data_IF_110738091513
#
_entry.id   IF_110738091513
#
_cell.length_a   1.000
_cell.length_b   1.000
_cell.length_c   1.000
_cell.angle_alpha   90.00
_cell.angle_beta   90.00
_cell.angle_gamma   90.00
#
_symmetry.space_group_name_H-M   'P 1'
#
loop_
_entity.id
_entity.type
_entity.pdbx_description
1 polymer ?
#
# COMPACT_ATOMS: atom_id res chain seq x y z
N UNK A 1 44.53 26.76 52.04
CA UNK A 1 44.25 28.25 51.82
C UNK A 1 43.47 28.93 53.55
N UNK A 2 44.01 29.72 53.92
CA UNK A 2 43.97 30.01 55.33
C UNK A 2 42.26 30.60 55.39
N UNK A 3 41.64 30.45 56.15
CA UNK A 3 40.43 31.03 56.28
C UNK A 3 39.88 32.20 57.18
N UNK A 4 39.19 33.08 56.71
CA UNK A 4 39.24 34.54 56.93
C UNK A 4 39.29 34.28 58.90
N UNK A 5 38.93 33.16 59.46
CA UNK A 5 38.90 32.81 60.99
C UNK A 5 40.72 32.76 61.72
N UNK A 6 41.22 31.53 60.23
CA UNK A 6 42.90 31.29 60.80
C UNK A 6 43.35 32.79 60.79
N UNK A 7 42.68 34.20 59.61
CA UNK A 7 43.82 34.82 59.58
C UNK A 7 43.80 36.25 61.01
N UNK A 8 42.29 35.87 61.43
CA UNK A 8 42.15 36.69 62.75
C UNK A 8 42.93 35.81 63.99
N UNK A 9 42.83 34.40 63.80
CA UNK A 9 43.80 33.81 65.21
C UNK A 9 45.21 34.32 65.37
N UNK A 10 45.95 34.28 63.52
CA UNK A 10 47.07 34.65 63.84
C UNK A 10 48.30 35.49 64.35
N UNK A 11 48.74 34.91 64.88
CA UNK A 11 49.76 35.73 65.63
C UNK A 11 51.28 36.02 65.23
N UNK A 12 51.99 37.17 65.13
CA UNK A 12 53.43 37.45 64.89
C UNK A 12 54.18 37.07 66.23
N UNK A 13 55.14 36.35 65.87
CA UNK A 13 56.64 36.47 67.14
C UNK A 13 57.50 37.93 66.62
N UNK A 14 57.94 38.38 67.91
CA UNK A 14 58.26 39.43 68.37
C UNK A 14 59.60 39.38 67.60
N UNK A 15 60.89 39.80 67.13
CA UNK A 15 61.66 40.28 66.74
C UNK A 15 63.07 41.72 67.41
N UNK A 16 63.72 41.70 67.35
CA UNK A 16 64.77 42.78 68.05
C UNK A 16 64.67 43.82 66.84
N UNK A 17 64.83 43.20 65.38
CA UNK A 17 64.30 44.20 64.35
C UNK A 17 62.93 43.99 63.65
N UNK A 18 61.82 44.71 63.70
CA UNK A 18 60.33 44.32 63.27
C UNK A 18 59.70 45.45 62.52
N UNK A 19 58.96 45.05 61.61
CA UNK A 19 57.65 46.04 61.87
C UNK A 19 56.81 46.75 63.05
N UNK A 20 56.65 47.89 62.68
CA UNK A 20 55.60 47.84 64.18
C UNK A 20 54.29 47.53 64.31
N UNK A 21 54.19 46.85 65.60
CA UNK A 21 52.78 45.64 65.52
C UNK A 21 51.44 47.08 65.17
N UNK A 22 51.36 47.84 65.46
CA UNK A 22 49.75 48.52 65.52
C UNK A 22 50.06 48.88 64.20
N UNK A 23 50.30 49.16 63.08
CA UNK A 23 50.69 49.40 61.81
C UNK A 23 50.11 48.27 60.96
N UNK A 24 50.65 47.11 61.59
CA UNK A 24 50.76 45.98 60.60
C UNK A 24 48.96 45.12 61.48
N UNK A 25 48.81 45.40 62.75
CA UNK A 25 47.69 45.33 63.25
C UNK A 25 46.36 45.43 62.45
N UNK A 26 46.53 46.98 62.29
CA UNK A 26 45.51 47.75 61.59
C UNK A 26 45.70 47.65 60.11
N UNK A 27 46.61 46.88 59.80
CA UNK A 27 46.28 46.38 57.70
C UNK A 27 45.83 45.39 58.05
N UNK A 28 46.11 44.52 58.91
CA UNK A 28 45.71 42.44 58.65
C UNK A 28 44.13 42.83 59.43
N UNK A 29 43.27 43.73 59.83
CA UNK A 29 42.58 44.43 60.06
C UNK A 29 41.40 44.00 58.58
N UNK A 30 41.96 45.23 58.32
CA UNK A 30 41.45 45.55 56.56
C UNK A 30 41.32 44.65 55.84
N UNK A 31 42.84 43.88 55.36
CA UNK A 31 42.55 42.68 55.13
C UNK A 31 41.94 41.41 55.20
N UNK A 32 41.55 40.71 56.66
CA UNK A 32 40.66 40.18 57.19
C UNK A 32 39.27 40.81 56.63
N UNK A 33 39.01 41.37 56.95
CA UNK A 33 37.76 41.95 55.54
C UNK A 33 37.31 42.13 54.29
N UNK A 34 38.22 42.65 53.53
CA UNK A 34 38.48 42.45 52.12
C UNK A 34 38.54 40.50 51.92
N UNK A 35 40.01 40.30 52.92
CA UNK A 35 39.62 38.13 52.48
C UNK A 35 38.09 37.77 52.60
N UNK A 36 37.67 37.76 53.85
CA UNK A 36 36.40 37.41 53.76
C UNK A 36 35.18 37.80 53.06
N UNK A 37 35.09 39.19 52.31
CA UNK A 37 34.88 39.50 51.49
C UNK A 37 34.36 38.53 49.69
N UNK A 38 35.88 38.57 49.92
CA UNK A 38 36.20 37.75 48.65
C UNK A 38 36.30 36.18 48.63
N UNK A 39 36.55 35.61 50.15
CA UNK A 39 35.68 34.28 50.45
C UNK A 39 34.94 34.00 49.98
N UNK A 40 33.21 34.72 50.83
CA UNK A 40 32.08 35.02 50.39
C UNK A 40 31.85 35.17 49.05
N UNK A 41 32.59 35.50 47.90
CA UNK A 41 31.81 36.00 46.48
C UNK A 41 32.63 34.70 45.83
N UNK A 42 34.16 34.21 46.38
CA UNK A 42 34.37 32.87 45.79
C UNK A 42 33.28 31.81 45.58
N UNK A 43 32.86 31.15 47.20
CA UNK A 43 31.91 30.18 47.50
C UNK A 43 30.67 30.42 46.58
N UNK A 44 29.91 31.57 46.33
CA UNK A 44 28.97 31.88 46.03
C UNK A 44 29.02 31.53 44.55
N UNK A 45 29.75 32.25 43.50
CA UNK A 45 30.61 32.23 42.32
C UNK A 45 30.58 30.63 41.90
N UNK A 46 31.36 30.03 42.85
CA UNK A 46 31.51 28.52 42.66
C UNK A 46 29.97 27.41 42.69
N UNK A 47 29.00 28.08 43.84
CA UNK A 47 28.03 27.36 43.84
C UNK A 47 27.19 27.66 42.56
N UNK A 48 27.05 29.15 41.79
CA UNK A 48 26.70 29.37 40.93
C UNK A 48 27.06 28.86 39.46
N UNK A 49 28.14 28.45 39.73
CA UNK A 49 28.75 27.83 38.46
C UNK A 49 28.52 26.13 38.47
N UNK A 50 28.63 25.59 39.46
CA UNK A 50 27.87 24.26 39.50
C UNK A 50 26.47 24.18 39.06
N UNK A 51 25.95 24.86 39.75
CA UNK A 51 24.46 25.00 39.37
C UNK A 51 24.47 25.44 38.24
N UNK A 52 24.76 26.23 37.39
CA UNK A 52 24.95 26.45 35.39
C UNK A 52 25.14 25.31 34.84
N UNK A 53 26.63 24.48 35.23
CA UNK A 53 26.78 22.99 34.54
C UNK A 53 25.73 22.29 34.90
N UNK A 54 25.45 21.91 35.70
CA UNK A 54 24.33 21.07 36.09
C UNK A 54 22.89 21.52 35.15
N UNK A 55 22.53 22.35 35.38
CA UNK A 55 21.69 23.15 33.69
C UNK A 55 22.14 22.68 32.76
N UNK A 56 23.26 22.95 32.12
CA UNK A 56 23.80 22.81 30.66
C UNK A 56 23.92 21.12 30.22
N UNK A 57 24.15 20.37 31.20
CA UNK A 57 24.09 19.20 31.43
C UNK A 57 22.57 18.25 31.03
N UNK A 58 21.38 19.22 31.63
CA UNK A 58 20.31 19.08 31.34
C UNK A 58 19.81 19.10 30.22
N UNK A 59 20.31 20.75 29.76
CA UNK A 59 20.09 20.77 27.91
C UNK A 59 20.86 20.02 26.86
N UNK A 60 22.07 19.43 27.43
CA UNK A 60 22.33 18.90 26.44
C UNK A 60 21.50 17.29 26.55
N UNK A 61 21.35 16.63 27.87
CA UNK A 61 20.25 15.54 27.82
C UNK A 61 19.05 15.86 26.88
N UNK A 62 18.73 16.62 27.49
CA UNK A 62 16.89 17.23 26.36
C UNK A 62 17.50 17.31 24.93
N UNK A 63 18.72 17.85 24.14
CA UNK A 63 19.12 17.90 23.11
C UNK A 63 19.16 16.20 22.23
N UNK A 64 19.85 15.66 23.19
CA UNK A 64 20.01 13.97 22.25
C UNK A 64 18.56 13.50 22.68
N UNK A 65 17.81 13.71 23.89
CA UNK A 65 16.47 13.13 23.26
C UNK A 65 15.62 13.33 22.46
N UNK A 66 15.61 14.80 22.14
CA UNK A 66 14.80 15.65 21.00
C UNK A 66 15.56 14.65 19.49
N UNK A 67 16.69 15.11 19.61
CA UNK A 67 17.58 14.74 18.34
C UNK A 67 16.85 13.08 17.94
N UNK A 68 17.34 12.19 18.97
CA UNK A 68 16.80 10.83 18.74
C UNK A 68 15.67 10.84 18.46
N UNK A 69 14.90 11.42 18.91
CA UNK A 69 12.98 11.55 18.47
C UNK A 69 12.85 11.78 17.77
N UNK A 70 13.74 12.70 17.16
CA UNK A 70 13.49 13.68 15.07
C UNK A 70 14.03 12.46 14.20
N UNK A 71 15.09 11.81 14.74
CA UNK A 71 15.75 10.37 14.24
C UNK A 71 14.56 9.57 14.24
N UNK A 72 13.92 8.98 14.98
CA UNK A 72 12.99 7.88 14.96
C UNK A 72 11.70 8.39 14.26
N UNK A 73 11.07 9.40 14.57
CA UNK A 73 9.85 10.40 13.72
C UNK A 73 9.94 10.58 12.12
N UNK A 74 11.90 10.14 11.82
CA UNK A 74 12.25 10.18 10.37
C UNK A 74 11.86 9.37 9.96
N UNK A 75 12.25 7.84 10.58
CA UNK A 75 12.58 6.47 10.25
C UNK A 75 11.05 6.40 9.91
N UNK A 76 10.10 6.49 11.23
CA UNK A 76 9.07 5.75 11.21
C UNK A 76 8.01 6.49 9.93
N UNK A 77 8.21 7.90 9.81
CA UNK A 77 7.68 8.64 8.59
C UNK A 77 8.14 7.92 7.17
N UNK A 78 9.27 7.57 7.28
CA UNK A 78 9.92 6.63 5.76
C UNK A 78 9.59 5.36 5.86
N UNK A 79 8.88 4.35 6.79
CA UNK A 79 8.67 3.51 7.15
C UNK A 79 7.29 3.34 6.40
N UNK A 80 6.46 4.61 6.79
CA UNK A 80 4.57 4.51 6.62
C UNK A 80 4.72 4.77 4.96
N UNK A 81 6.25 5.46 5.02
CA UNK A 81 5.68 6.18 3.37
C UNK A 81 5.88 4.93 2.01
N UNK A 82 7.11 4.15 2.89
CA UNK A 82 7.43 2.46 2.06
C UNK A 82 6.11 1.62 2.37
N UNK A 83 5.62 1.43 3.26
CA UNK A 83 4.72 0.51 3.44
C UNK A 83 3.07 0.87 2.12
N UNK A 84 2.71 2.43 2.74
CA UNK A 84 1.88 3.09 1.59
C UNK A 84 2.45 2.80 0.38
N UNK A 85 3.45 3.23 -0.23
CA UNK A 85 3.72 2.61 -1.52
C UNK A 85 3.70 1.03 -1.94
N UNK A 86 4.30 0.07 -1.56
CA UNK A 86 3.61 -0.82 -1.62
C UNK A 86 2.15 -1.46 -1.30
N UNK A 87 1.38 -1.03 -0.40
CA UNK A 87 0.07 -1.17 -0.40
C UNK A 87 -0.66 -1.05 -1.60
N UNK A 88 -0.34 0.38 -2.43
CA UNK A 88 -0.66 1.17 -3.46
C UNK A 88 -0.42 0.26 -4.45
N UNK A 89 0.67 -0.36 -4.27
CA UNK A 89 1.26 -1.25 -5.74
C UNK A 89 0.51 -2.47 -5.64
N UNK A 90 -0.22 -3.55 -4.69
CA UNK A 90 -0.84 -4.34 -4.08
C UNK A 90 -2.06 -3.99 -4.71
N UNK A 91 -2.75 -2.68 -4.16
CA UNK A 91 -4.02 -2.52 -4.45
C UNK A 91 -4.23 -2.36 -6.09
N UNK A 92 -3.39 -1.81 -6.56
CA UNK A 92 -3.45 -1.38 -8.19
C UNK A 92 -3.48 -2.94 -8.97
N UNK A 93 -2.28 -3.43 -8.31
CA UNK A 93 -2.18 -5.06 -9.51
C UNK A 93 -3.84 -6.11 -9.15
N UNK A 94 -4.13 -5.45 -7.89
CA UNK A 94 -5.59 -6.23 -7.50
C UNK A 94 -6.64 -6.13 -8.41
N UNK A 95 -6.67 -4.54 -8.27
CA UNK A 95 -7.70 -3.54 -9.48
C UNK A 95 -7.70 -4.31 -10.85
N UNK A 96 -6.88 -4.13 -11.35
CA UNK A 96 -6.28 -4.87 -12.72
C UNK A 96 -6.53 -5.76 -12.84
N UNK A 97 -6.24 -7.03 -12.11
CA UNK A 97 -6.25 -8.32 -11.72
C UNK A 97 -7.95 -8.59 -12.14
N UNK A 98 -8.36 -7.79 -11.05
CA UNK A 98 -10.21 -8.36 -11.08
C UNK A 98 -10.57 -7.49 -12.62
N UNK A 99 -10.26 -6.42 -12.63
CA UNK A 99 -10.53 -5.90 -14.26
C UNK A 99 -10.47 -6.44 -15.53
N UNK A 100 -9.98 -7.44 -15.90
CA UNK A 100 -9.26 -8.65 -16.38
C UNK A 100 -10.41 -9.81 -16.65
N UNK A 101 -10.35 -10.24 -15.31
CA UNK A 101 -11.30 -11.55 -14.48
C UNK A 101 -12.65 -10.74 -15.26
N UNK A 102 -13.26 -9.61 -14.77
CA UNK A 102 -14.24 -9.26 -14.77
C UNK A 102 -14.61 -9.25 -16.82
N UNK A 103 -13.60 -8.85 -17.51
CA UNK A 103 -13.67 -8.54 -19.25
C UNK A 103 -13.66 -10.46 -19.40
N UNK A 104 -13.02 -11.02 -19.31
CA UNK A 104 -13.08 -12.25 -19.40
C UNK A 104 -14.19 -13.04 -19.34
N UNK A 105 -15.25 -12.80 -17.84
CA UNK A 105 -16.65 -13.43 -17.57
C UNK A 105 -17.56 -12.68 -18.65
N UNK A 106 -17.67 -11.41 -18.97
CA UNK A 106 -18.51 -10.08 -19.90
C UNK A 106 -18.35 -10.89 -21.07
N UNK A 107 -16.94 -11.39 -21.70
CA UNK A 107 -16.83 -12.26 -23.01
C UNK A 107 -17.31 -13.10 -23.33
N UNK A 108 -16.98 -14.03 -22.04
CA UNK A 108 -17.95 -15.56 -22.15
C UNK A 108 -19.41 -15.25 -22.29
N UNK A 109 -19.83 -14.36 -21.33
CA UNK A 109 -21.41 -14.36 -21.07
C UNK A 109 -21.85 -13.81 -22.42
N UNK A 110 -21.16 -13.28 -23.35
CA UNK A 110 -21.60 -12.44 -24.62
C UNK A 110 -21.41 -13.84 -26.03
N UNK A 111 -20.62 -14.66 -25.48
CA UNK A 111 -20.01 -15.72 -26.74
C UNK A 111 -21.20 -16.61 -26.05
N UNK A 112 -21.61 -16.94 -25.08
CA UNK A 112 -22.66 -17.73 -25.06
C UNK A 112 -24.44 -17.25 -25.37
N UNK A 113 -24.38 -16.13 -24.95
CA UNK A 113 -25.60 -15.51 -25.13
C UNK A 113 -25.62 -15.39 -27.42
N UNK A 114 -24.57 -14.89 -27.73
CA UNK A 114 -24.59 -15.41 -29.09
C UNK A 114 -24.55 -16.64 -29.34
N UNK A 115 -24.34 -17.91 -29.01
CA UNK A 115 -24.76 -18.93 -29.38
C UNK A 115 -26.21 -19.16 -29.00
N UNK A 116 -26.86 -19.00 -28.02
CA UNK A 116 -28.05 -18.99 -28.16
C UNK A 116 -29.11 -18.60 -28.84
N UNK A 117 -28.51 -17.42 -29.09
CA UNK A 117 -29.54 -16.61 -30.46
C UNK A 117 -29.43 -17.46 -31.40
N UNK A 118 -27.87 -18.01 -32.39
CA UNK A 118 -27.57 -18.55 -32.88
C UNK A 118 -28.67 -19.78 -32.91
N UNK A 119 -28.46 -20.51 -31.66
CA UNK A 119 -29.78 -22.06 -31.86
C UNK A 119 -31.30 -21.48 -32.22
N UNK A 120 -31.30 -20.05 -31.49
CA UNK A 120 -33.00 -19.82 -31.42
C UNK A 120 -33.41 -19.07 -32.97
N UNK A 121 -32.28 -18.78 -33.39
CA UNK A 121 -32.58 -18.44 -35.37
C UNK A 121 -32.85 -19.52 -35.78
N UNK A 122 -31.98 -20.62 -36.00
CA UNK A 122 -32.12 -22.13 -36.25
C UNK A 122 -33.18 -22.54 -36.32
N UNK A 123 -33.70 -22.90 -34.85
CA UNK A 123 -35.00 -23.15 -34.53
C UNK A 123 -36.05 -22.89 -35.33
N UNK A 124 -36.15 -20.86 -35.17
CA UNK A 124 -37.42 -20.30 -36.15
C UNK A 124 -37.32 -20.51 -37.65
N UNK A 125 -36.20 -20.64 -38.29
CA UNK A 125 -35.86 -21.41 -39.47
C UNK A 125 -36.47 -23.07 -39.68
N UNK A 126 -36.41 -23.30 -39.07
CA UNK A 126 -36.68 -24.82 -38.76
C UNK A 126 -38.45 -25.12 -38.58
N UNK A 127 -38.80 -24.64 -37.87
CA UNK A 127 -40.30 -24.03 -37.65
C UNK A 127 -40.49 -23.39 -39.20
N UNK A 128 -40.55 -22.71 -39.61
CA UNK A 128 -40.78 -21.60 -40.72
C UNK A 128 -41.05 -23.10 -41.72
N UNK A 129 -39.87 -23.52 -41.98
CA UNK A 129 -39.71 -24.68 -43.09
C UNK A 129 -40.73 -25.73 -42.69
N UNK A 130 -41.15 -26.34 -41.85
CA UNK A 130 -41.78 -27.72 -41.02
C UNK A 130 -43.28 -26.64 -41.35
N UNK A 131 -44.04 -25.72 -40.78
CA UNK A 131 -44.77 -25.08 -40.94
C UNK A 131 -45.70 -24.88 -42.65
N UNK A 132 -44.12 -24.48 -43.31
CA UNK A 132 -44.34 -23.97 -44.93
C UNK A 132 -44.94 -25.31 -45.31
N UNK A 133 -44.00 -26.52 -45.26
CA UNK A 133 -44.53 -27.63 -45.50
C UNK A 133 -45.68 -28.51 -45.16
N UNK A 134 -45.63 -28.29 -43.54
CA UNK A 134 -47.14 -28.95 -43.51
C UNK A 134 -48.57 -28.05 -44.13
N UNK A 135 -48.38 -26.46 -44.52
CA UNK A 135 -49.58 -26.02 -45.43
C UNK A 135 -49.35 -26.53 -46.63
N UNK A 136 -48.22 -26.71 -47.71
CA UNK A 136 -48.29 -27.06 -48.86
C UNK A 136 -48.73 -28.49 -48.74
N UNK A 137 -48.92 -29.28 -47.65
CA UNK A 137 -49.51 -30.60 -47.87
C UNK A 137 -51.09 -30.38 -47.78
N UNK A 138 -51.25 -29.44 -46.79
CA UNK A 138 -52.99 -29.27 -46.81
C UNK A 138 -53.65 -28.89 -47.88
N UNK A 139 -52.68 -27.45 -48.72
CA UNK A 139 -53.36 -27.68 -49.96
C UNK A 139 -53.31 -28.52 -50.62
N UNK A 140 -52.20 -29.32 -51.16
CA UNK A 140 -52.07 -30.88 -51.96
C UNK A 140 -53.50 -31.17 -51.77
N UNK A 141 -53.59 -31.80 -50.43
CA UNK A 141 -54.68 -32.40 -49.85
C UNK A 141 -56.50 -31.58 -50.46
N UNK A 142 -56.56 -30.07 -50.12
CA UNK A 142 -57.66 -29.65 -50.55
C UNK A 142 -58.00 -29.77 -52.53
N UNK A 143 -56.89 -29.78 -53.19
CA UNK A 143 -56.93 -30.45 -54.81
C UNK A 143 -57.27 -31.44 -54.93
N UNK A 144 -57.13 -32.33 -54.16
CA UNK A 144 -56.78 -33.97 -54.38
C UNK A 144 -57.86 -34.57 -53.68
N UNK A 145 -58.77 -33.95 -52.96
CA UNK A 145 -59.99 -34.57 -52.50
C UNK A 145 -59.83 -35.65 -51.91
N UNK A 146 -59.33 -35.35 -50.93
CA UNK A 146 -58.66 -37.00 -50.17
C UNK A 146 -59.34 -36.57 -48.93
N UNK A 147 -59.51 -37.90 -48.72
CA UNK A 147 -60.43 -37.98 -46.87
C UNK A 147 -58.93 -37.59 -45.89
N UNK A 148 -59.48 -37.74 -44.66
CA UNK A 148 -58.69 -36.59 -43.22
C UNK A 148 -58.08 -38.12 -43.09
N UNK A 149 -58.54 -39.64 -42.72
CA UNK A 149 -57.61 -40.71 -42.26
C UNK A 149 -56.51 -40.89 -42.98
N UNK A 150 -56.27 -40.55 -44.47
CA UNK A 150 -54.89 -41.03 -45.07
C UNK A 150 -53.51 -40.23 -44.68
N UNK A 151 -54.15 -39.42 -44.39
CA UNK A 151 -53.50 -37.86 -43.85
C UNK A 151 -52.39 -38.27 -42.80
N UNK A 152 -53.11 -38.62 -41.50
CA UNK A 152 -51.97 -38.65 -40.26
C UNK A 152 -51.02 -40.01 -40.84
N UNK A 153 -51.51 -41.24 -41.49
CA UNK A 153 -50.38 -41.76 -41.94
C UNK A 153 -49.36 -40.75 -43.00
N UNK A 154 -49.49 -40.43 -44.07
CA UNK A 154 -48.59 -39.61 -44.55
C UNK A 154 -48.01 -38.58 -44.12
N UNK A 155 -48.24 -38.10 -42.84
CA UNK A 155 -47.73 -37.10 -41.69
C UNK A 155 -46.94 -37.58 -40.93
N UNK A 156 -47.16 -39.23 -40.43
CA UNK A 156 -45.98 -39.54 -39.25
C UNK A 156 -45.09 -39.69 -40.09
N UNK A 157 -45.21 -40.82 -41.49
CA UNK A 157 -44.36 -40.85 -42.49
C UNK A 157 -43.31 -40.06 -42.95
N UNK A 158 -43.72 -39.07 -43.05
CA UNK A 158 -42.88 -37.48 -43.59
C UNK A 158 -42.43 -36.73 -42.36
N UNK A 159 -42.87 -37.17 -41.26
CA UNK A 159 -42.14 -36.52 -39.76
C UNK A 159 -41.08 -37.60 -39.37
N UNK A 160 -41.04 -38.89 -39.72
CA UNK A 160 -39.65 -39.56 -39.19
C UNK A 160 -38.79 -39.79 -40.68
N UNK A 161 -39.14 -39.49 -41.91
CA UNK A 161 -38.22 -39.43 -42.84
C UNK A 161 -37.42 -38.34 -43.17
N UNK A 162 -36.92 -37.59 -42.85
CA UNK A 162 -35.24 -36.97 -42.89
C UNK A 162 -35.68 -36.34 -41.33
N UNK A 163 -34.57 -36.86 -41.17
CA UNK A 163 -33.56 -35.93 -39.80
C UNK A 163 -32.46 -35.53 -40.82
N UNK A 164 -32.50 -34.54 -41.00
CA UNK A 164 -30.90 -34.37 -41.61
C UNK A 164 -29.65 -34.96 -40.52
N UNK A 165 -28.81 -35.37 -41.78
CA UNK A 165 -27.63 -35.89 -41.01
C UNK A 165 -27.15 -34.76 -40.30
N UNK A 166 -26.82 -34.87 -38.77
CA UNK A 166 -25.96 -34.11 -37.72
C UNK A 166 -25.03 -33.54 -38.89
N UNK A 167 -25.34 -32.02 -39.27
CA UNK A 167 -24.19 -31.74 -39.51
C UNK A 167 -23.22 -31.75 -38.64
N UNK A 168 -21.87 -32.06 -38.47
CA UNK A 168 -21.04 -32.00 -37.60
C UNK A 168 -20.13 -31.00 -36.79
N UNK A 169 -20.88 -30.82 -35.66
CA UNK A 169 -20.09 -29.28 -35.12
C UNK A 169 -19.32 -28.27 -35.83
N UNK A 170 -19.79 -27.39 -36.36
CA UNK A 170 -19.04 -26.57 -37.43
C UNK A 170 -17.65 -26.63 -36.05
N UNK A 171 -16.51 -27.11 -37.35
CA UNK A 171 -14.99 -27.22 -36.58
C UNK A 171 -14.69 -25.71 -36.28
N UNK A 172 -15.04 -25.01 -35.16
CA UNK A 172 -13.82 -23.89 -34.30
C UNK A 172 -12.22 -24.19 -34.22
N UNK A 173 -12.23 -25.16 -34.85
CA UNK A 173 -10.51 -25.53 -34.72
C UNK A 173 -9.78 -24.38 -35.27
N UNK A 174 -10.10 -23.62 -36.25
CA UNK A 174 -9.51 -22.64 -37.27
C UNK A 174 -9.38 -21.47 -36.50
N UNK A 175 -10.59 -21.01 -35.86
CA UNK A 175 -9.75 -19.85 -34.75
C UNK A 175 -9.09 -20.15 -33.25
N UNK A 176 -9.57 -21.67 -32.74
CA UNK A 176 -8.92 -21.94 -31.02
C UNK A 176 -7.50 -22.29 -31.82
N UNK A 177 -6.77 -22.19 -33.13
CA UNK A 177 -5.64 -22.27 -33.33
C UNK A 177 -4.74 -20.92 -33.67
N UNK A 178 -5.97 -20.33 -33.89
CA UNK A 178 -5.30 -18.40 -34.47
C UNK A 178 -5.32 -18.03 -33.08
N UNK A 179 -6.73 -18.45 -32.31
CA UNK A 179 -6.64 -17.76 -30.73
C UNK A 179 -5.55 -18.42 -29.66
N UNK A 180 -5.20 -19.76 -29.77
CA UNK A 180 -4.02 -20.09 -29.01
C UNK A 180 -2.11 -19.66 -29.76
N UNK A 181 -2.13 -18.89 -30.95
CA UNK A 181 -1.02 -18.62 -31.68
C UNK A 181 -1.15 -17.18 -31.39
N UNK A 182 -2.17 -16.24 -31.14
CA UNK A 182 -2.22 -15.15 -30.77
C UNK A 182 -2.43 -14.93 -29.71
N UNK A 183 -2.77 -15.89 -28.21
CA UNK A 183 -1.82 -15.76 -26.83
C UNK A 183 -0.65 -16.15 -26.77
N UNK A 184 0.50 -16.63 -27.57
CA UNK A 184 1.48 -17.37 -27.44
C UNK A 184 2.45 -16.12 -27.92
N UNK A 185 1.73 -15.62 -28.83
CA UNK A 185 2.84 -14.13 -29.22
C UNK A 185 3.05 -13.01 -28.53
N UNK A 186 1.56 -13.05 -27.65
CA UNK A 186 1.11 -12.21 -26.60
C UNK A 186 1.87 -12.22 -25.82
N UNK A 187 2.21 -13.43 -24.75
CA UNK A 187 3.15 -13.95 -24.15
C UNK A 187 4.55 -13.23 -24.38
N UNK A 188 5.08 -13.69 -25.58
CA UNK A 188 6.49 -13.78 -26.14
C UNK A 188 6.55 -12.08 -25.65
N UNK A 189 6.10 -11.36 -26.10
CA UNK A 189 6.28 -9.72 -25.94
C UNK A 189 6.24 -9.18 -25.10
N UNK A 190 5.68 -10.12 -23.83
CA UNK A 190 5.99 -9.40 -22.27
C UNK A 190 7.34 -9.85 -22.01
N UNK A 191 7.99 -11.16 -22.16
CA UNK A 191 9.02 -11.54 -21.48
C UNK A 191 10.06 -10.75 -22.87
N UNK A 192 9.99 -9.81 -23.29
CA UNK A 192 11.23 -9.28 -24.29
C UNK A 192 11.15 -7.59 -23.87
N UNK A 193 9.87 -6.92 -23.31
CA UNK A 193 10.25 -6.34 -22.58
C UNK A 193 10.24 -6.05 -20.61
N UNK A 194 10.67 -7.38 -20.79
CA UNK A 194 10.87 -7.77 -19.11
C UNK A 194 12.49 -7.79 -18.44
N UNK A 195 13.59 -7.60 -19.92
CA UNK A 195 14.59 -7.34 -19.14
C UNK A 195 15.25 -6.15 -19.74
#
# INVERSE_FOLDING_TARGET
>A
MFTPVDLETMVFRRGVRGYKTKEVQEFMRKLIVDYEKLYKDNIELKEALERQKALLKSYEQMEDTLKNTLYLAQGTADEIKASGEKQAEVVLREAQNRAEQMRLKVREEIQAELQELANLKQQVDLFRIQFTRFLQALIEMAEQQLDIEGIWDKMVSLSHGNLPEQKEPVSIEKDAEELAAAKAKAASLFETIGQ
#
